data_IF_068605562695
#
_entry.id   IF_068605562695
#
_cell.length_a   1.000
_cell.length_b   1.000
_cell.length_c   1.000
_cell.angle_alpha   90.00
_cell.angle_beta   90.00
_cell.angle_gamma   90.00
#
_symmetry.space_group_name_H-M   'P 1'
#
loop_
_entity.id
_entity.type
_entity.pdbx_description
1 polymer ?
#
# COMPACT_ATOMS: atom_id res chain seq x y z
N UNK A 1 -2.28 24.05 -6.88
CA UNK A 1 -2.78 23.29 -6.44
C UNK A 1 -2.86 21.69 -7.19
N UNK A 2 -3.85 22.15 -8.21
CA UNK A 2 -3.86 21.03 -9.82
C UNK A 2 -2.55 20.74 -10.12
N UNK A 3 -1.63 21.81 -9.83
CA UNK A 3 -0.40 21.16 -10.50
C UNK A 3 0.49 20.16 -9.93
N UNK A 4 0.05 20.18 -8.54
CA UNK A 4 0.99 18.70 -7.88
C UNK A 4 0.53 17.38 -8.33
N UNK A 5 -1.39 17.65 -8.35
CA UNK A 5 -1.64 16.41 -8.94
C UNK A 5 -1.40 15.94 -10.01
N UNK A 6 -1.26 16.74 -11.21
CA UNK A 6 -0.49 16.64 -12.38
C UNK A 6 0.45 16.21 -12.51
N UNK A 7 1.50 16.61 -11.89
CA UNK A 7 2.98 16.27 -11.33
C UNK A 7 3.18 14.80 -11.21
N UNK A 8 1.88 14.46 -9.68
CA UNK A 8 1.34 13.15 -9.55
C UNK A 8 1.13 12.15 -10.34
N UNK A 9 0.07 12.14 -11.18
CA UNK A 9 -0.41 11.70 -12.19
C UNK A 9 0.89 11.19 -13.35
N UNK A 10 1.40 12.01 -13.71
CA UNK A 10 2.46 12.13 -14.73
C UNK A 10 3.79 11.01 -13.89
N UNK A 11 4.26 11.00 -13.01
CA UNK A 11 4.65 10.50 -11.94
C UNK A 11 4.38 8.95 -12.38
N UNK A 12 3.35 9.22 -11.62
CA UNK A 12 2.66 7.74 -11.48
C UNK A 12 2.63 6.67 -12.75
N UNK A 13 1.80 7.58 -13.96
CA UNK A 13 1.95 7.10 -15.10
C UNK A 13 3.41 6.38 -16.02
N UNK A 14 4.25 7.57 -15.53
CA UNK A 14 5.80 7.41 -16.20
C UNK A 14 6.27 5.71 -15.39
N UNK A 15 6.26 5.62 -14.35
CA UNK A 15 6.34 4.91 -13.19
C UNK A 15 5.72 3.27 -13.77
N UNK A 16 4.29 3.24 -13.95
CA UNK A 16 4.49 2.24 -14.92
C UNK A 16 4.51 1.48 -15.78
N UNK A 17 4.28 3.17 -17.04
CA UNK A 17 5.09 2.44 -17.94
C UNK A 17 6.35 1.77 -18.64
N UNK A 18 7.22 2.38 -17.50
CA UNK A 18 8.76 1.96 -17.52
C UNK A 18 8.69 0.29 -17.24
N UNK A 19 7.80 0.01 -15.74
CA UNK A 19 7.61 -1.65 -15.52
C UNK A 19 6.97 -1.92 -16.26
N UNK A 20 5.82 -1.28 -17.51
CA UNK A 20 5.25 -2.40 -18.61
C UNK A 20 4.01 -3.23 -18.25
N UNK A 21 3.49 -2.13 -16.85
CA UNK A 21 1.99 -2.53 -16.46
C UNK A 21 0.70 -1.59 -16.89
N UNK A 22 -0.27 -1.98 -17.64
CA UNK A 22 -1.46 -1.45 -17.95
C UNK A 22 -2.04 -1.44 -16.35
N UNK A 23 -2.16 -0.23 -15.61
CA UNK A 23 -2.56 0.50 -14.52
C UNK A 23 -3.52 1.77 -14.54
N UNK A 24 -4.81 1.47 -14.56
CA UNK A 24 -5.78 2.63 -14.25
C UNK A 24 -5.48 3.09 -12.87
N UNK A 25 -5.59 4.35 -12.73
CA UNK A 25 -5.64 5.26 -11.15
C UNK A 25 -6.37 6.21 -10.84
N UNK A 26 -6.77 6.68 -9.75
CA UNK A 26 -7.29 7.85 -9.20
C UNK A 26 -6.34 8.35 -8.21
N UNK A 27 -6.10 9.87 -8.23
CA UNK A 27 -5.69 10.23 -6.79
C UNK A 27 -6.93 11.00 -6.47
N UNK A 28 -6.93 11.40 -5.07
CA UNK A 28 -7.99 11.74 -4.33
C UNK A 28 -6.80 12.29 -3.01
N UNK A 29 -6.84 13.94 -3.31
CA UNK A 29 -6.26 14.83 -1.79
C UNK A 29 -7.52 15.02 -0.97
N UNK A 30 -7.40 14.59 0.33
CA UNK A 30 -8.06 14.76 1.55
C UNK A 30 -7.00 15.39 2.76
N UNK A 31 -7.60 16.91 2.59
CA UNK A 31 -6.76 17.89 3.79
C UNK A 31 -4.98 17.33 3.16
N UNK A 32 -4.17 16.79 3.75
CA UNK A 32 -2.55 16.32 3.77
C UNK A 32 -2.60 15.23 2.76
N UNK A 33 -3.30 14.45 3.12
CA UNK A 33 -3.59 13.40 2.80
C UNK A 33 -3.50 13.22 0.96
N UNK A 34 -2.94 12.61 0.38
CA UNK A 34 -2.89 12.06 -1.10
C UNK A 34 -2.89 10.47 -1.01
N UNK A 35 -3.95 10.47 -1.91
CA UNK A 35 -4.08 9.07 -2.22
C UNK A 35 -4.15 8.38 -3.56
N UNK A 36 -3.47 7.81 -3.97
CA UNK A 36 -3.03 6.89 -5.31
C UNK A 36 -4.23 5.15 -4.80
N UNK A 37 -5.03 5.41 -5.61
CA UNK A 37 -6.36 4.23 -5.68
C UNK A 37 -5.87 3.24 -7.24
N UNK A 38 -4.89 2.29 -7.24
CA UNK A 38 -5.03 1.86 -8.67
C UNK A 38 -5.53 0.53 -8.96
N UNK A 39 -5.93 0.51 -10.06
CA UNK A 39 -7.15 -0.50 -10.48
C UNK A 39 -6.19 -0.93 -11.81
N UNK A 40 -6.07 -2.32 -11.51
CA UNK A 40 -5.34 -3.40 -12.66
C UNK A 40 -5.87 -4.96 -12.75
N UNK A 41 -5.94 -5.39 -14.35
CA UNK A 41 -6.74 -6.49 -14.21
C UNK A 41 -5.68 -7.58 -13.63
N UNK A 42 -4.32 -7.41 -13.16
CA UNK A 42 -3.12 -8.10 -12.40
C UNK A 42 -2.81 -7.32 -10.80
N UNK A 43 -4.14 -7.43 -10.21
CA UNK A 43 -4.37 -6.69 -8.64
C UNK A 43 -2.80 -7.48 -8.00
N UNK A 44 -2.68 -8.98 -8.10
CA UNK A 44 -1.82 -9.70 -7.11
C UNK A 44 -0.80 -9.23 -7.28
N UNK A 45 0.13 -8.91 -9.01
CA UNK A 45 1.19 -8.56 -8.82
C UNK A 45 1.73 -6.91 -8.61
N UNK A 46 0.41 -6.35 -8.05
CA UNK A 46 1.16 -4.89 -7.68
C UNK A 46 0.99 -5.12 -6.03
N UNK A 47 0.44 -6.21 -5.91
CA UNK A 47 0.03 -6.21 -4.08
C UNK A 47 1.73 -7.08 -3.55
N UNK A 48 1.53 -7.53 -4.51
CA UNK A 48 2.82 -8.86 -4.09
C UNK A 48 2.74 -9.12 -2.83
N UNK A 49 3.76 -10.57 -2.32
CA UNK A 49 3.79 -11.45 -1.21
C UNK A 49 3.59 -10.51 -0.05
N UNK A 50 2.12 -10.67 0.52
CA UNK A 50 1.56 -9.82 2.08
C UNK A 50 2.11 -8.16 1.36
N UNK A 51 1.73 -7.74 0.46
CA UNK A 51 1.72 -6.31 0.08
C UNK A 51 2.85 -6.05 0.03
N UNK A 52 4.43 -6.70 -0.14
CA UNK A 52 5.67 -6.17 -0.36
C UNK A 52 5.75 -5.21 -1.10
N UNK A 53 5.24 -5.34 -2.63
CA UNK A 53 5.38 -4.99 -3.99
C UNK A 53 4.43 -3.43 -3.73
N UNK A 54 3.07 -3.61 -3.04
CA UNK A 54 2.65 -2.30 -3.09
C UNK A 54 3.30 -1.28 -1.91
N UNK A 55 4.27 -1.68 -1.10
CA UNK A 55 4.78 -1.12 0.14
C UNK A 55 5.80 -0.36 -0.63
N UNK A 56 6.84 -1.48 -1.95
CA UNK A 56 7.67 -0.43 -2.43
C UNK A 56 7.22 0.42 -3.49
N UNK A 57 6.23 0.20 -4.16
CA UNK A 57 5.64 1.23 -5.03
C UNK A 57 5.56 2.53 -4.55
N UNK A 58 4.56 2.41 -3.43
CA UNK A 58 4.59 3.44 -2.36
C UNK A 58 5.89 4.09 -2.07
N UNK A 59 6.59 3.80 -1.51
CA UNK A 59 8.29 4.07 -1.43
C UNK A 59 9.08 4.81 -2.89
N UNK A 60 8.42 4.37 -3.74
CA UNK A 60 9.32 4.55 -4.92
C UNK A 60 8.41 5.86 -5.07
N UNK A 61 7.02 5.86 -5.41
CA UNK A 61 6.14 7.50 -5.70
C UNK A 61 6.36 8.39 -4.70
N UNK A 62 6.56 8.03 -3.66
CA UNK A 62 6.76 9.25 -2.35
C UNK A 62 8.16 9.94 -2.97
N UNK A 63 8.91 9.35 -3.00
CA UNK A 63 10.44 9.27 -3.31
C UNK A 63 10.55 10.21 -4.48
N UNK A 64 10.16 9.80 -5.53
CA UNK A 64 9.90 10.79 -6.53
C UNK A 64 9.35 11.63 -6.71
N UNK A 65 7.78 11.93 -5.73
CA UNK A 65 7.25 13.23 -5.67
C UNK A 65 8.38 14.43 -4.84
N UNK A 66 8.99 13.48 -3.83
CA UNK A 66 10.27 14.25 -2.94
C UNK A 66 11.02 15.17 -4.00
N UNK A 67 11.47 14.23 -4.53
CA UNK A 67 12.63 14.97 -5.74
C UNK A 67 12.08 15.79 -6.47
N UNK A 68 10.78 15.65 -7.10
CA UNK A 68 9.91 16.86 -8.29
C UNK A 68 9.64 17.69 -7.12
N UNK A 69 9.11 17.99 -6.07
CA UNK A 69 8.25 18.87 -5.18
C UNK A 69 9.63 19.47 -3.94
N UNK A 70 10.54 18.89 -4.01
CA UNK A 70 11.73 19.33 -2.95
C UNK A 70 10.87 19.41 -1.57
N UNK A 71 9.64 18.79 -1.21
CA UNK A 71 9.54 18.74 0.55
C UNK A 71 8.51 17.43 -0.28
N UNK A 72 8.21 17.10 1.27
CA UNK A 72 7.24 15.58 1.77
C UNK A 72 5.83 15.63 1.65
N UNK A 73 5.58 14.85 0.78
CA UNK A 73 4.16 14.85 0.49
C UNK A 73 3.61 13.60 1.18
N UNK A 74 2.66 13.34 2.32
CA UNK A 74 1.78 12.39 2.41
C UNK A 74 1.38 11.84 1.26
N UNK A 75 1.71 10.57 0.89
CA UNK A 75 0.86 9.59 -0.24
C UNK A 75 0.61 8.27 0.39
N UNK A 76 -0.27 7.81 0.40
CA UNK A 76 -1.36 6.62 0.38
C UNK A 76 -0.83 6.28 -0.88
N UNK A 77 -0.86 4.87 -1.26
CA UNK A 77 -0.74 4.05 -2.17
C UNK A 77 -1.96 2.78 -1.77
N UNK A 78 -2.69 2.28 -2.63
CA UNK A 78 -3.60 1.38 -2.77
C UNK A 78 -4.16 0.63 -3.59
N UNK A 79 -4.62 -0.55 -3.46
CA UNK A 79 -4.68 -1.63 -4.80
C UNK A 79 -5.92 -2.32 -4.33
N UNK A 80 -7.38 -1.72 -5.09
CA UNK A 80 -8.37 -2.38 -4.82
C UNK A 80 -8.71 -2.58 -3.11
N UNK A 81 -8.79 -1.54 -2.41
CA UNK A 81 -9.00 -1.89 -1.16
C UNK A 81 -7.84 -2.61 -0.53
N UNK A 82 -6.80 -3.11 -0.64
CA UNK A 82 -5.97 -4.43 0.11
C UNK A 82 -5.76 -3.78 1.10
N UNK A 83 -5.91 -2.99 1.71
CA UNK A 83 -5.01 -2.35 3.15
C UNK A 83 -5.62 -2.61 4.23
N UNK A 84 -7.11 -2.27 3.77
CA UNK A 84 -8.40 -2.26 4.30
C UNK A 84 -8.47 -3.81 4.62
N UNK A 85 -8.67 -4.91 3.89
CA UNK A 85 -8.82 -6.28 3.51
C UNK A 85 -7.57 -6.93 4.25
N UNK A 86 -6.76 -6.35 4.18
CA UNK A 86 -4.97 -6.85 5.11
C UNK A 86 -5.24 -6.48 6.50
N UNK A 87 -5.74 -5.46 6.54
CA UNK A 87 -6.12 -5.21 8.43
C UNK A 87 -7.14 -6.04 9.02
N UNK A 88 -8.04 -6.32 8.68
CA UNK A 88 -9.02 -7.53 9.07
C UNK A 88 -8.59 -8.71 9.27
N UNK A 89 -8.28 -9.22 7.90
CA UNK A 89 -7.27 -10.36 7.92
C UNK A 89 -6.19 -10.96 8.83
N UNK A 90 -5.35 -9.54 9.60
CA UNK A 90 -4.74 -9.50 10.71
C UNK A 90 -4.86 -9.94 11.73
N UNK A 91 -6.64 -9.09 11.82
CA UNK A 91 -7.10 -8.68 13.22
C UNK A 91 -8.16 -10.72 13.54
N UNK A 92 -8.22 -10.58 12.07
CA UNK A 92 -8.71 -12.58 12.57
C UNK A 92 -7.64 -13.42 12.94
N UNK A 93 -6.63 -13.29 12.72
CA UNK A 93 -5.52 -14.23 12.68
C UNK A 93 -4.93 -13.99 14.28
N UNK A 94 -4.98 -12.61 14.62
CA UNK A 94 -4.92 -12.50 16.01
C UNK A 94 -5.78 -12.64 17.01
N UNK A 95 -6.51 -12.71 16.63
CA UNK A 95 -8.26 -13.13 17.64
C UNK A 95 -7.70 -14.82 17.35
N UNK A 96 -7.68 -15.15 16.41
CA UNK A 96 -7.27 -16.85 16.27
C UNK A 96 -6.52 -17.47 16.96
N UNK A 97 -5.64 -16.74 17.06
CA UNK A 97 -4.42 -17.48 17.70
C UNK A 97 -4.25 -17.21 19.30
N UNK A 98 -4.95 -15.62 19.64
CA UNK A 98 -5.34 -15.91 20.94
C UNK A 98 -6.54 -16.88 21.58
N UNK A 99 -7.25 -17.39 20.99
CA UNK A 99 -7.92 -18.70 21.54
C UNK A 99 -7.20 -19.95 21.28
N UNK A 100 -6.88 -20.03 20.06
CA UNK A 100 -5.59 -21.39 20.49
C UNK A 100 -4.75 -21.59 21.41
N UNK A 101 -4.24 -20.24 21.84
CA UNK A 101 -3.01 -19.95 22.81
C UNK A 101 -3.47 -20.27 24.29
N UNK A 102 -4.90 -19.71 24.33
CA UNK A 102 -5.98 -20.29 25.71
C UNK A 102 -6.36 -21.47 25.87
N UNK A 103 -6.30 -21.81 24.99
CA UNK A 103 -6.82 -23.58 24.74
C UNK A 103 -5.84 -24.33 24.78
N UNK A 104 -4.80 -24.47 24.61
CA UNK A 104 -3.73 -25.15 24.13
C UNK A 104 -2.74 -25.15 25.28
N UNK A 105 -2.21 -23.82 25.59
CA UNK A 105 -1.12 -23.47 26.43
C UNK A 105 -0.17 -23.17 25.49
N UNK A 106 -0.25 -23.62 24.39
CA UNK A 106 1.24 -23.41 23.74
C UNK A 106 1.53 -22.39 22.96
N UNK A 107 2.55 -21.63 22.91
CA UNK A 107 3.03 -20.62 22.14
C UNK A 107 2.39 -20.92 20.42
N UNK A 108 2.02 -19.97 19.61
CA UNK A 108 1.42 -19.40 18.54
C UNK A 108 2.76 -18.70 17.82
N UNK A 109 3.29 -18.61 16.82
CA UNK A 109 4.86 -18.15 15.82
C UNK A 109 3.59 -18.03 14.90
N UNK A 110 4.07 -16.13 14.65
CA UNK A 110 3.42 -15.68 13.21
C UNK A 110 4.38 -15.28 12.02
N UNK A 111 3.99 -15.34 11.23
CA UNK A 111 4.74 -14.61 9.87
C UNK A 111 5.41 -13.62 10.26
N UNK A 112 6.78 -13.20 9.21
CA UNK A 112 7.08 -12.00 9.09
C UNK A 112 6.31 -10.94 8.80
N UNK A 113 6.04 -9.89 9.35
CA UNK A 113 4.80 -8.92 9.15
C UNK A 113 5.97 -7.38 9.28
N UNK A 114 5.76 -6.31 8.35
CA UNK A 114 5.84 -5.10 8.28
C UNK A 114 5.44 -4.45 9.57
N UNK A 115 6.51 -3.81 10.24
CA UNK A 115 6.20 -2.54 11.52
C UNK A 115 4.77 -2.07 11.74
N UNK A 116 4.39 -1.96 10.54
CA UNK A 116 2.73 -1.40 10.62
C UNK A 116 1.86 -2.36 10.93
N UNK A 117 1.79 -3.78 10.04
CA UNK A 117 1.14 -4.81 10.13
C UNK A 117 1.55 -5.42 12.08
N UNK A 118 2.13 -5.26 12.28
CA UNK A 118 2.31 -6.07 14.06
C UNK A 118 1.90 -4.84 15.11
N UNK A 119 1.66 -3.61 14.20
CA UNK A 119 1.11 -2.80 15.46
C UNK A 119 -0.16 -2.49 15.63
#
# INVERSE_FOLDING_TARGET
MDQQIKDLEKITKDLFSHLGFQVDFQIKKEAELVTIHLNSDEPGVLIGYHGQALNALQQMITLMAFKKFGQWVRILVDVEDYREKRKEVLERMAQSAAQKVKLSGQNEAFPPMSSFERR
#
